data_IF_395004650985
#
_entry.id   IF_395004650985
#
_cell.length_a   1.000
_cell.length_b   1.000
_cell.length_c   1.000
_cell.angle_alpha   90.00
_cell.angle_beta   90.00
_cell.angle_gamma   90.00
#
_symmetry.space_group_name_H-M   'P 1'
#
loop_
_entity.id
_entity.type
_entity.pdbx_description
1 polymer ?
#
# COMPACT_ATOMS: atom_id res chain seq x y z
N UNK A 1 23.38 5.46 -9.28
CA UNK A 1 22.48 3.93 -8.79
C UNK A 1 22.28 4.42 -6.77
N UNK A 2 21.08 4.07 -6.94
CA UNK A 2 21.18 3.95 -5.31
C UNK A 2 20.80 2.29 -4.74
N UNK A 3 21.42 2.30 -3.93
CA UNK A 3 21.93 0.79 -3.39
C UNK A 3 21.48 1.05 -1.79
N UNK A 4 20.34 -0.01 -1.39
CA UNK A 4 19.82 -0.51 -0.21
C UNK A 4 20.89 -1.57 0.80
N UNK A 5 20.95 -0.93 1.63
CA UNK A 5 22.08 -1.76 3.06
C UNK A 5 21.08 -2.00 4.07
N UNK A 6 20.43 -3.43 3.96
CA UNK A 6 19.41 -3.77 5.21
C UNK A 6 20.31 -4.65 5.97
N UNK A 7 19.98 -4.30 7.28
CA UNK A 7 20.95 -4.39 8.38
C UNK A 7 19.74 -5.13 9.21
N UNK A 8 19.06 -6.37 8.60
CA UNK A 8 17.63 -7.02 9.32
C UNK A 8 18.46 -8.39 9.75
N UNK A 9 18.08 -8.94 10.81
CA UNK A 9 18.12 -10.29 10.61
C UNK A 9 16.61 -10.96 10.01
N UNK A 10 17.27 -11.40 9.18
CA UNK A 10 15.95 -12.56 8.29
C UNK A 10 15.63 -13.89 8.51
N UNK A 11 16.46 -14.53 9.97
CA UNK A 11 16.58 -15.54 10.34
C UNK A 11 16.49 -17.27 10.03
N UNK A 12 17.43 -17.09 8.25
CA UNK A 12 18.09 -18.05 7.88
C UNK A 12 18.79 -18.86 9.10
N UNK A 13 18.42 -20.19 9.02
CA UNK A 13 18.71 -20.97 10.39
C UNK A 13 20.18 -21.18 10.82
N UNK A 14 21.05 -21.24 9.94
CA UNK A 14 22.61 -21.31 10.08
C UNK A 14 23.45 -20.40 10.56
N UNK A 15 22.59 -19.08 10.54
CA UNK A 15 24.26 -17.75 10.61
C UNK A 15 23.84 -17.26 12.15
N UNK A 16 24.75 -17.35 12.77
CA UNK A 16 24.68 -16.55 14.09
C UNK A 16 25.56 -15.22 13.79
N UNK A 17 25.29 -14.69 12.54
CA UNK A 17 25.67 -13.36 12.11
C UNK A 17 24.49 -12.84 10.85
N UNK A 18 24.53 -11.60 12.04
CA UNK A 18 23.66 -10.17 10.84
C UNK A 18 24.45 -9.74 9.88
N UNK A 19 24.65 -10.13 8.79
CA UNK A 19 24.81 -9.77 7.40
C UNK A 19 24.14 -8.21 7.08
N UNK A 20 25.34 -6.99 6.77
CA UNK A 20 24.43 -6.70 5.69
C UNK A 20 23.88 -6.80 4.31
N UNK A 21 22.81 -6.99 4.05
CA UNK A 21 22.30 -7.72 2.38
C UNK A 21 22.59 -5.96 1.51
N UNK A 22 23.18 -6.01 0.48
CA UNK A 22 23.17 -4.81 -0.67
C UNK A 22 22.51 -5.48 -1.60
N UNK A 23 21.37 -4.48 -1.82
CA UNK A 23 20.39 -4.80 -2.86
C UNK A 23 20.56 -3.30 -3.44
N UNK A 24 20.29 -3.35 -4.53
CA UNK A 24 19.99 -2.50 -5.58
C UNK A 24 19.02 -2.16 -6.10
N UNK A 25 18.41 -1.06 -6.23
CA UNK A 25 17.26 -0.18 -6.90
C UNK A 25 16.86 -0.73 -7.84
N UNK A 26 15.56 -1.29 -8.27
CA UNK A 26 15.10 -1.80 -9.30
C UNK A 26 14.44 -0.66 -9.92
N UNK A 27 15.08 -0.02 -11.02
CA UNK A 27 14.25 1.53 -12.25
C UNK A 27 12.76 0.31 -12.45
N UNK A 28 11.55 0.26 -11.95
CA UNK A 28 10.44 -0.25 -12.56
C UNK A 28 10.32 0.49 -13.84
N UNK A 29 9.99 1.91 -13.89
CA UNK A 29 10.19 3.20 -14.75
C UNK A 29 11.13 2.86 -16.19
N UNK A 30 10.32 1.98 -16.97
CA UNK A 30 11.01 2.62 -18.66
C UNK A 30 11.16 3.74 -19.16
N UNK A 31 12.20 4.17 -18.81
CA UNK A 31 13.26 5.41 -18.74
C UNK A 31 13.01 5.68 -20.34
N UNK A 32 11.80 6.59 -20.98
CA UNK A 32 11.80 6.97 -22.48
C UNK A 32 12.71 8.33 -22.56
N UNK A 33 14.52 8.31 -22.52
CA UNK A 33 15.28 8.88 -23.38
C UNK A 33 16.50 8.29 -23.76
N UNK A 34 17.56 8.68 -24.86
CA UNK A 34 18.40 8.46 -24.42
C UNK A 34 19.55 10.05 -24.21
N UNK A 35 20.00 9.42 -22.98
CA UNK A 35 21.42 10.50 -23.73
C UNK A 35 22.60 10.05 -22.48
N UNK A 36 23.71 9.16 -23.20
CA UNK A 36 25.00 8.94 -22.88
C UNK A 36 25.54 9.91 -22.66
N UNK A 37 26.43 10.57 -21.56
CA UNK A 37 27.04 10.97 -20.81
C UNK A 37 27.17 12.22 -20.08
N UNK A 38 27.42 11.55 -18.40
CA UNK A 38 27.48 11.83 -17.19
C UNK A 38 28.55 11.41 -16.31
N UNK A 39 29.60 11.40 -15.45
CA UNK A 39 30.29 10.90 -14.87
C UNK A 39 29.28 9.98 -14.02
N UNK A 40 29.77 9.20 -13.80
CA UNK A 40 29.13 7.48 -12.65
C UNK A 40 28.67 8.74 -11.24
N UNK A 41 28.08 8.58 -11.13
CA UNK A 41 27.12 9.70 -9.44
C UNK A 41 27.27 8.14 -8.64
N UNK A 42 28.18 9.22 -7.39
CA UNK A 42 28.44 8.37 -6.18
C UNK A 42 27.39 7.36 -6.03
N UNK A 43 27.51 6.40 -5.27
CA UNK A 43 26.68 5.40 -5.17
C UNK A 43 25.59 6.12 -3.79
N UNK A 44 24.43 6.25 -4.20
CA UNK A 44 23.46 6.62 -3.29
C UNK A 44 23.18 5.26 -2.16
N UNK A 45 23.79 5.27 -1.05
CA UNK A 45 23.15 4.50 -0.16
C UNK A 45 22.11 4.89 0.77
N UNK A 46 21.12 3.87 0.98
CA UNK A 46 19.95 3.96 1.92
C UNK A 46 20.49 3.23 2.64
N UNK A 47 20.56 3.36 4.11
CA UNK A 47 20.46 2.01 5.23
C UNK A 47 19.02 1.72 5.80
N UNK A 48 18.48 0.78 5.78
CA UNK A 48 17.67 -0.13 6.95
C UNK A 48 18.17 -0.79 7.92
N UNK A 49 17.69 -0.43 8.92
CA UNK A 49 18.40 -0.82 10.50
C UNK A 49 17.05 -0.70 11.52
N UNK A 50 16.85 -1.16 12.80
CA UNK A 50 16.23 -0.98 13.73
C UNK A 50 15.13 -1.79 13.83
N UNK A 51 14.97 -2.73 12.97
CA UNK A 51 14.00 -3.38 12.66
C UNK A 51 13.06 -4.37 13.63
N UNK A 52 11.71 -4.14 13.54
CA UNK A 52 11.04 -5.08 14.14
C UNK A 52 9.89 -6.10 13.57
N UNK A 53 9.88 -7.12 13.45
CA UNK A 53 8.94 -8.00 12.56
C UNK A 53 7.51 -7.98 13.09
N UNK A 54 6.65 -7.05 12.09
CA UNK A 54 5.73 -6.98 12.88
C UNK A 54 4.22 -8.09 12.20
N UNK A 55 4.89 -8.17 10.71
CA UNK A 55 3.81 -9.73 10.58
C UNK A 55 4.74 -10.34 9.63
N UNK A 56 4.36 -11.56 9.41
CA UNK A 56 4.83 -13.11 9.12
C UNK A 56 3.57 -13.97 8.31
N UNK A 57 3.88 -13.78 6.75
CA UNK A 57 2.79 -14.39 6.24
C UNK A 57 3.99 -15.70 5.36
N UNK A 58 3.36 -16.29 4.32
CA UNK A 58 3.80 -17.46 4.07
C UNK A 58 5.31 -16.99 3.32
N UNK A 59 5.42 -15.91 2.57
CA UNK A 59 5.87 -15.62 1.62
C UNK A 59 6.84 -13.96 2.00
N UNK A 60 5.79 -13.22 2.18
CA UNK A 60 6.40 -11.79 2.77
C UNK A 60 6.60 -11.62 4.48
N UNK A 61 7.61 -10.90 4.60
CA UNK A 61 7.42 -10.93 6.04
C UNK A 61 7.80 -9.15 6.32
N UNK A 62 6.89 -8.23 7.53
CA UNK A 62 6.85 -6.69 7.10
C UNK A 62 6.99 -5.94 8.31
N UNK A 63 8.39 -5.33 8.25
CA UNK A 63 9.04 -4.88 9.70
C UNK A 63 8.87 -3.97 9.32
N UNK A 64 8.29 -3.08 10.56
CA UNK A 64 8.75 -1.58 10.91
C UNK A 64 10.40 -1.43 11.18
N UNK A 65 10.89 -0.36 10.32
CA UNK A 65 12.35 -0.11 10.64
C UNK A 65 12.76 1.56 10.62
N UNK A 66 13.99 1.74 10.83
CA UNK A 66 14.57 2.93 10.45
C UNK A 66 15.43 3.27 9.05
N UNK A 67 15.11 4.49 8.31
CA UNK A 67 15.45 4.09 7.12
C UNK A 67 16.36 5.75 7.11
N UNK A 68 17.74 5.70 7.05
CA UNK A 68 18.83 6.21 7.08
C UNK A 68 19.16 6.73 5.40
N UNK A 69 18.51 8.11 5.24
CA UNK A 69 18.84 8.74 3.78
C UNK A 69 20.46 8.84 4.00
N UNK A 70 20.62 9.08 2.48
CA UNK A 70 22.21 9.84 2.44
C UNK A 70 22.84 10.58 3.02
N UNK A 71 22.07 11.38 3.84
CA UNK A 71 22.21 13.11 4.21
C UNK A 71 22.28 13.05 5.59
N UNK A 72 22.14 11.40 6.10
CA UNK A 72 21.73 11.29 7.57
C UNK A 72 20.61 11.67 8.11
N UNK A 73 19.33 12.07 7.51
CA UNK A 73 17.80 12.19 7.84
C UNK A 73 17.35 10.49 8.30
N UNK A 74 16.92 10.28 9.15
CA UNK A 74 15.93 9.47 10.06
C UNK A 74 14.72 9.04 9.76
N UNK A 75 13.82 8.58 9.45
CA UNK A 75 12.61 8.32 9.11
C UNK A 75 12.02 6.89 9.41
N UNK A 76 10.71 6.72 10.02
CA UNK A 76 10.28 5.88 9.99
C UNK A 76 9.43 4.93 8.77
N UNK A 77 10.19 3.69 8.46
CA UNK A 77 9.46 2.94 7.18
C UNK A 77 8.62 2.10 7.37
N UNK A 78 7.95 0.90 6.85
CA UNK A 78 8.04 -0.51 6.57
C UNK A 78 8.42 -0.87 5.46
N UNK A 79 9.14 -1.93 5.79
CA UNK A 79 9.41 -2.99 4.57
C UNK A 79 8.90 -4.37 4.76
N UNK A 80 8.38 -4.10 3.69
CA UNK A 80 8.07 -6.02 2.95
C UNK A 80 9.18 -6.72 2.88
N UNK A 81 9.42 -7.90 2.66
CA UNK A 81 10.65 -8.48 2.21
C UNK A 81 10.14 -9.58 1.97
N UNK A 82 10.15 -10.04 1.15
CA UNK A 82 9.81 -11.28 -0.10
C UNK A 82 10.64 -12.00 -0.03
N UNK A 83 10.78 -13.68 -0.29
CA UNK A 83 11.50 -14.46 -0.69
C UNK A 83 11.31 -15.51 -1.69
N UNK A 84 12.02 -15.45 -2.74
CA UNK A 84 11.59 -16.62 -3.84
C UNK A 84 10.23 -16.46 -4.44
N UNK A 85 9.36 -17.66 -4.21
CA UNK A 85 8.17 -17.35 -4.84
C UNK A 85 7.48 -16.32 -4.15
N UNK A 86 7.59 -15.20 -3.32
CA UNK A 86 6.75 -13.87 -2.95
C UNK A 86 7.14 -13.10 -3.48
N UNK A 87 8.15 -12.90 -4.48
CA UNK A 87 8.59 -11.64 -5.03
C UNK A 87 7.26 -10.81 -6.14
N UNK A 88 6.63 -12.03 -6.80
CA UNK A 88 6.02 -11.54 -7.68
C UNK A 88 4.68 -10.59 -7.56
N UNK A 89 4.37 -10.74 -5.78
CA UNK A 89 3.80 -9.71 -5.60
C UNK A 89 3.73 -8.46 -4.66
N UNK A 90 4.80 -8.80 -4.16
CA UNK A 90 5.85 -7.22 -3.80
C UNK A 90 6.37 -6.50 -5.13
N UNK A 91 6.84 -6.85 -6.40
CA UNK A 91 6.91 -6.66 -7.38
C UNK A 91 5.81 -5.64 -8.09
N UNK A 92 4.78 -7.08 -7.88
CA UNK A 92 3.35 -5.98 -8.70
C UNK A 92 2.95 -4.79 -7.65
N UNK A 93 2.98 -4.43 -6.61
CA UNK A 93 2.49 -3.81 -5.38
C UNK A 93 3.54 -2.45 -5.86
N UNK A 94 5.13 -2.65 -5.77
CA UNK A 94 5.81 -1.55 -5.97
C UNK A 94 5.52 -0.87 -7.14
N UNK A 95 4.99 -1.98 -7.91
CA UNK A 95 4.61 -0.80 -9.40
C UNK A 95 3.37 -0.18 -9.16
N UNK A 96 2.57 -0.56 -8.79
CA UNK A 96 1.20 -0.05 -8.32
C UNK A 96 2.01 1.75 -7.56
N UNK A 97 2.35 1.41 -6.97
CA UNK A 97 3.21 2.56 -6.51
C UNK A 97 4.47 3.46 -6.79
N UNK A 98 4.72 2.85 -7.80
CA UNK A 98 5.60 3.63 -8.78
C UNK A 98 5.15 4.66 -9.82
N UNK A 99 3.87 3.84 -10.34
CA UNK A 99 2.98 4.58 -11.41
C UNK A 99 1.66 5.02 -11.13
N UNK A 100 0.66 3.96 -11.07
CA UNK A 100 -0.81 4.62 -11.00
C UNK A 100 -0.73 5.62 -9.11
N UNK A 101 -0.26 5.10 -8.27
CA UNK A 101 -0.42 5.52 -6.79
C UNK A 101 0.54 7.21 -7.06
N UNK A 102 1.25 6.80 -7.34
CA UNK A 102 2.58 8.32 -7.66
C UNK A 102 1.87 9.08 -6.88
N UNK A 103 0.79 9.46 -7.33
CA UNK A 103 -0.03 10.95 -7.31
C UNK A 103 -0.51 11.40 -6.08
N UNK A 104 -0.85 10.11 -5.26
CA UNK A 104 -1.53 10.11 -3.96
C UNK A 104 -0.73 9.76 -2.94
N UNK A 105 0.25 9.67 -3.38
CA UNK A 105 1.46 8.79 -1.55
C UNK A 105 1.69 10.22 -0.52
N UNK A 106 1.39 9.83 0.14
CA UNK A 106 1.79 10.66 1.69
C UNK A 106 0.07 11.62 1.61
N UNK A 107 -1.18 11.01 0.90
CA UNK A 107 -2.55 11.33 1.11
C UNK A 107 -3.57 10.31 1.35
N UNK A 108 -3.27 9.69 0.29
CA UNK A 108 -4.49 8.21 0.24
C UNK A 108 -3.86 7.19 0.62
N UNK A 109 -2.17 7.00 0.55
CA UNK A 109 -1.60 5.45 0.54
C UNK A 109 -0.54 6.36 0.66
N UNK A 110 0.74 4.75 2.08
CA UNK A 110 1.63 5.38 2.00
C UNK A 110 3.11 6.15 0.64
N UNK A 111 4.05 6.78 1.25
CA UNK A 111 5.11 7.29 0.33
C UNK A 111 6.10 5.75 0.00
N UNK A 112 6.61 5.61 -1.24
CA UNK A 112 7.33 4.11 -1.95
C UNK A 112 8.38 5.69 -1.54
N UNK A 113 9.70 4.63 -1.16
CA UNK A 113 10.95 5.16 -1.40
C UNK A 113 11.49 3.98 -1.88
N UNK A 114 11.22 3.22 -2.48
CA UNK A 114 11.72 2.21 -3.82
C UNK A 114 11.57 0.60 -3.64
N UNK A 115 11.75 -0.02 -4.27
CA UNK A 115 11.85 -1.21 -4.94
C UNK A 115 13.23 -1.95 -4.91
N UNK A 116 13.83 -2.76 -4.20
CA UNK A 116 15.20 -3.58 -4.15
C UNK A 116 15.41 -4.66 -4.09
N UNK A 117 16.01 -4.90 -5.04
CA UNK A 117 16.26 -6.84 -5.05
C UNK A 117 17.66 -6.99 -5.43
N UNK A 118 17.90 -7.82 -4.64
CA UNK A 118 19.39 -9.00 -4.39
C UNK A 118 19.21 -10.54 -5.22
N UNK A 119 19.68 -10.84 -5.68
CA UNK A 119 20.45 -12.69 -5.72
C UNK A 119 21.06 -12.97 -4.52
N UNK A 120 20.59 -14.06 -3.79
CA UNK A 120 21.01 -14.56 -2.78
C UNK A 120 21.07 -15.46 -2.81
N UNK A 121 22.23 -16.50 -3.35
CA UNK A 121 22.34 -17.93 -3.78
C UNK A 121 21.52 -18.05 -4.67
N UNK A 122 20.54 -19.14 -4.32
CA UNK A 122 19.29 -19.41 -5.67
C UNK A 122 18.04 -18.70 -5.30
N UNK A 123 18.03 -17.81 -4.32
CA UNK A 123 17.04 -17.12 -4.05
C UNK A 123 17.00 -15.76 -4.56
N UNK A 124 15.73 -14.72 -4.56
CA UNK A 124 15.51 -13.65 -4.78
C UNK A 124 15.04 -12.79 -3.47
N UNK A 125 15.86 -11.97 -3.21
CA UNK A 125 15.67 -11.26 -1.88
C UNK A 125 14.99 -10.01 -2.28
N UNK A 126 13.52 -9.59 -2.44
CA UNK A 126 12.93 -8.39 -2.60
C UNK A 126 12.32 -7.62 -1.44
N UNK A 127 12.33 -6.18 -1.81
CA UNK A 127 12.36 -5.25 -0.70
C UNK A 127 11.76 -3.90 -1.11
N UNK A 128 10.28 -3.56 -0.61
CA UNK A 128 9.44 -2.29 -0.67
C UNK A 128 9.78 -2.12 0.37
N UNK A 129 10.01 -0.46 0.50
CA UNK A 129 10.29 0.51 1.45
C UNK A 129 9.09 2.17 1.15
N UNK A 130 8.48 1.37 2.05
CA UNK A 130 7.00 2.28 2.66
C UNK A 130 7.03 3.21 3.46
N UNK A 131 6.05 4.57 3.67
CA UNK A 131 6.27 5.11 4.47
C UNK A 131 5.58 4.55 5.69
N UNK A 132 6.19 4.73 7.19
CA UNK A 132 5.00 4.04 8.43
C UNK A 132 4.18 5.28 8.36
N UNK A 133 2.78 4.99 7.89
CA UNK A 133 1.51 5.40 8.31
C UNK A 133 0.88 5.44 9.69
N UNK A 134 1.37 4.57 10.73
CA UNK A 134 1.40 4.60 11.56
C UNK A 134 0.65 2.82 12.21
N UNK A 135 -0.50 3.19 12.92
CA UNK A 135 -1.10 1.87 13.42
C UNK A 135 -2.35 1.82 12.66
N UNK A 136 -2.50 0.15 13.04
CA UNK A 136 -3.68 -0.80 12.11
C UNK A 136 -5.31 -0.11 12.62
N UNK A 137 -5.38 -0.03 12.17
CA UNK A 137 -7.59 0.06 12.30
C UNK A 137 -7.75 -1.09 13.37
N UNK A 138 -8.57 -0.37 14.71
CA UNK A 138 -8.64 -1.54 15.34
C UNK A 138 -10.44 -1.46 15.13
N UNK A 139 -10.88 -2.86 15.17
CA UNK A 139 -12.20 -3.21 15.21
C UNK A 139 -13.09 -2.99 13.83
N UNK A 140 -13.96 -3.48 13.29
CA UNK A 140 -14.70 -3.04 11.98
C UNK A 140 -14.84 -1.81 11.58
N UNK A 141 -14.83 -1.91 10.20
CA UNK A 141 -15.02 -0.65 9.40
C UNK A 141 -16.19 -0.03 9.95
N UNK A 142 -17.40 -1.02 10.03
CA UNK A 142 -18.75 -0.39 9.89
C UNK A 142 -19.13 0.36 11.95
N UNK A 143 -17.80 -0.12 12.37
CA UNK A 143 -18.39 0.77 13.66
C UNK A 143 -17.35 1.96 13.43
N UNK A 144 -16.73 2.65 13.40
CA UNK A 144 -15.85 4.09 12.76
C UNK A 144 -17.03 4.37 12.72
N UNK A 145 -16.49 5.81 13.67
CA UNK A 145 -17.17 7.27 13.52
C UNK A 145 -17.69 7.95 11.60
N UNK A 146 -18.71 8.85 11.98
CA UNK A 146 -18.79 8.98 10.54
C UNK A 146 -17.83 9.82 10.20
N UNK A 147 -16.93 10.68 10.78
CA UNK A 147 -15.80 11.48 10.33
C UNK A 147 -14.80 10.24 9.41
N UNK A 148 -14.84 9.22 10.09
CA UNK A 148 -13.61 8.48 9.72
C UNK A 148 -14.16 7.56 8.73
N UNK A 149 -15.33 7.27 8.51
CA UNK A 149 -16.30 6.65 7.66
C UNK A 149 -16.09 7.15 6.13
N UNK A 150 -16.29 8.64 6.16
CA UNK A 150 -16.18 9.37 5.12
C UNK A 150 -14.67 9.88 4.89
N UNK A 151 -13.67 9.86 5.50
CA UNK A 151 -11.89 9.99 5.22
C UNK A 151 -11.97 8.43 4.48
N UNK A 152 -12.53 7.27 4.75
CA UNK A 152 -12.31 6.18 4.33
C UNK A 152 -12.72 6.09 2.86
N UNK A 153 -13.73 6.71 2.43
CA UNK A 153 -14.33 6.59 1.44
C UNK A 153 -13.49 7.73 0.54
N UNK A 154 -13.15 8.72 0.77
CA UNK A 154 -12.63 9.95 -0.07
C UNK A 154 -11.23 9.07 -0.30
N UNK A 155 -10.18 8.67 0.75
CA UNK A 155 -9.13 8.09 0.43
C UNK A 155 -9.07 6.64 -0.61
N UNK A 156 -10.02 6.25 -0.57
CA UNK A 156 -9.85 5.10 -1.60
C UNK A 156 -10.92 5.74 -3.29
N UNK A 157 -11.59 6.64 -2.73
CA UNK A 157 -12.16 7.39 -3.99
C UNK A 157 -10.56 7.62 -5.18
N UNK A 158 -9.52 8.26 -4.54
CA UNK A 158 -8.73 8.85 -4.63
C UNK A 158 -7.71 6.99 -5.42
N UNK A 159 -7.58 6.36 -4.64
CA UNK A 159 -7.43 5.13 -5.25
C UNK A 159 -7.65 4.74 -6.54
N UNK A 160 -8.86 4.78 -6.37
CA UNK A 160 -10.09 4.63 -7.94
C UNK A 160 -9.60 5.54 -9.36
N UNK A 161 -9.65 6.41 -8.59
CA UNK A 161 -9.77 8.22 -9.19
C UNK A 161 -7.29 8.02 -10.14
N UNK A 162 -6.91 7.28 -9.45
CA UNK A 162 -5.33 6.61 -10.07
C UNK A 162 -5.34 5.39 -10.54
N UNK A 163 -6.76 4.77 -11.03
CA UNK A 163 -7.45 3.84 -11.73
C UNK A 163 -6.69 2.66 -11.46
N UNK A 164 -6.91 2.03 -10.16
CA UNK A 164 -7.09 1.04 -9.54
C UNK A 164 -8.39 0.78 -8.88
N UNK A 165 -8.15 -0.68 -9.01
CA UNK A 165 -9.23 -1.34 -7.53
C UNK A 165 -8.51 -1.69 -6.34
N UNK A 166 -9.04 -2.04 -4.94
CA UNK A 166 -7.80 -2.33 -4.02
C UNK A 166 -8.30 -3.92 -4.02
N UNK A 167 -9.02 -4.34 -4.28
CA UNK A 167 -9.69 -5.89 -3.95
C UNK A 167 -9.66 -6.90 -2.82
N UNK A 168 -9.02 -5.71 -1.65
CA UNK A 168 -8.70 -6.76 -0.07
C UNK A 168 -9.27 -5.38 0.67
N UNK A 169 -10.48 -4.73 1.01
CA UNK A 169 -11.06 -3.95 1.34
C UNK A 169 -11.31 -4.59 2.98
N UNK A 170 -10.50 -3.96 4.17
CA UNK A 170 -10.58 -4.51 5.23
C UNK A 170 -9.94 -3.62 6.53
N UNK A 171 -9.76 -4.06 7.62
CA UNK A 171 -9.82 -2.98 8.91
C UNK A 171 -7.83 -3.41 8.86
N UNK A 172 -7.69 -4.24 8.69
CA UNK A 172 -5.37 -4.94 8.47
C UNK A 172 -5.27 -4.40 7.44
N UNK A 173 -6.19 -3.70 6.33
CA UNK A 173 -5.05 -2.92 5.43
C UNK A 173 -5.67 -1.33 5.24
N UNK A 174 -5.83 -0.72 6.59
CA UNK A 174 -5.69 0.62 6.65
C UNK A 174 -5.38 0.72 8.25
N UNK A 175 -3.99 2.05 7.93
CA UNK A 175 -3.40 2.72 9.56
C UNK A 175 -3.44 3.83 9.09
N UNK A 176 -3.62 4.24 10.61
CA UNK A 176 -3.91 5.66 10.99
C UNK A 176 -2.50 6.28 11.45
N UNK A 177 -2.16 7.36 11.02
CA UNK A 177 -1.44 8.37 10.83
C UNK A 177 -2.15 10.30 11.34
N UNK A 178 -1.43 10.44 12.78
CA UNK A 178 -2.08 12.07 12.92
C UNK A 178 -3.89 12.12 12.65
N UNK A 179 -4.67 10.81 12.77
CA UNK A 179 -6.02 11.04 12.75
C UNK A 179 -6.89 10.86 11.07
N UNK A 180 -5.42 10.69 10.17
CA UNK A 180 -6.03 10.28 8.77
C UNK A 180 -5.26 8.70 8.53
N UNK A 181 -6.99 8.20 7.70
CA UNK A 181 -6.63 7.24 7.76
C UNK A 181 -5.75 6.84 6.06
N UNK A 182 -4.98 5.51 6.00
CA UNK A 182 -4.10 5.32 4.44
C UNK A 182 -4.23 3.90 4.26
N UNK A 183 -4.99 3.80 3.15
CA UNK A 183 -4.84 2.66 2.30
C UNK A 183 -3.51 1.51 2.02
N UNK A 184 -3.33 0.68 2.57
CA UNK A 184 -2.31 0.04 2.41
C UNK A 184 -2.46 -1.73 1.60
N UNK A 185 -1.56 -2.37 0.84
CA UNK A 185 -2.06 -3.61 0.55
C UNK A 185 -2.27 -3.87 -0.34
N UNK A 186 -1.42 -3.55 -1.58
CA UNK A 186 -1.90 -3.10 -2.69
C UNK A 186 -1.51 -4.87 -3.51
N UNK A 187 -1.52 -5.59 -3.11
CA UNK A 187 -0.86 -6.91 -3.28
C UNK A 187 -2.22 -7.71 -4.62
N UNK A 188 -3.38 -7.63 -3.68
CA UNK A 188 -4.34 -7.91 -4.63
C UNK A 188 -5.42 -7.24 -5.74
N UNK A 189 -4.71 -5.52 -5.70
CA UNK A 189 -4.88 -4.36 -6.87
C UNK A 189 -4.79 -5.42 -8.37
N UNK A 190 -5.61 -4.23 -8.84
CA UNK A 190 -5.72 -4.31 -10.28
C UNK A 190 -5.74 -3.13 -10.64
N UNK A 191 -5.49 -3.07 -12.57
CA UNK A 191 -5.94 -1.70 -13.09
C UNK A 191 -7.52 -1.77 -13.29
N UNK A 192 -8.41 -0.45 -12.99
CA UNK A 192 -9.52 0.09 -13.08
C UNK A 192 -9.85 1.22 -13.44
N UNK A 193 -10.85 1.13 -14.27
CA UNK A 193 -11.31 2.33 -14.80
C UNK A 193 -12.82 2.89 -14.31
N UNK A 194 -13.00 3.61 -12.98
CA UNK A 194 -13.87 3.55 -12.66
C UNK A 194 -15.03 4.40 -12.67
N UNK A 195 -16.10 3.56 -12.95
CA UNK A 195 -17.09 3.95 -13.36
C UNK A 195 -18.22 5.04 -11.91
N UNK A 196 -17.81 4.67 -11.32
CA UNK A 196 -18.33 5.60 -9.96
C UNK A 196 -19.19 6.55 -10.52
N UNK A 197 -20.54 6.85 -10.28
CA UNK A 197 -21.18 8.24 -10.28
C UNK A 197 -21.96 8.44 -9.15
N UNK A 198 -21.62 9.99 -8.78
CA UNK A 198 -22.60 10.63 -7.89
C UNK A 198 -21.88 10.61 -6.41
N UNK A 199 -22.21 10.96 -5.79
CA UNK A 199 -21.53 11.27 -3.93
C UNK A 199 -21.97 10.14 -3.07
N UNK A 200 -21.65 9.90 -2.67
CA UNK A 200 -22.33 9.03 -1.25
C UNK A 200 -22.51 9.71 0.02
N UNK A 201 -24.05 9.92 -0.04
CA UNK A 201 -25.14 10.66 0.60
C UNK A 201 -25.26 9.70 1.48
N UNK A 202 -24.77 10.22 2.99
CA UNK A 202 -25.27 9.58 4.24
C UNK A 202 -26.97 9.37 4.41
N UNK A 203 -27.52 8.19 4.60
CA UNK A 203 -29.20 8.47 5.31
C UNK A 203 -30.22 8.73 3.94
N UNK A 204 -29.64 8.86 2.52
CA UNK A 204 -30.16 8.13 1.75
C UNK A 204 -30.37 6.76 1.10
N UNK A 205 -31.31 6.65 0.17
CA UNK A 205 -31.56 5.15 -0.29
C UNK A 205 -31.24 4.33 -0.72
N UNK A 206 -30.11 3.47 -0.87
CA UNK A 206 -29.34 2.77 -1.83
C UNK A 206 -29.45 3.07 -3.16
N UNK A 207 -28.51 3.24 -3.71
CA UNK A 207 -28.78 3.27 -5.30
C UNK A 207 -29.04 1.92 -5.49
N UNK A 208 -29.33 1.60 -7.13
CA UNK A 208 -28.90 0.55 -8.13
C UNK A 208 -26.93 0.63 -8.48
N UNK A 209 -26.98 -0.68 -8.41
CA UNK A 209 -25.64 -0.90 -8.21
C UNK A 209 -25.13 -0.44 -10.13
N UNK A 210 -25.59 -0.34 -10.64
CA UNK A 210 -25.87 -0.37 -12.02
C UNK A 210 -25.44 1.78 -12.60
N UNK A 211 -26.56 2.39 -11.61
CA UNK A 211 -26.10 3.52 -11.69
C UNK A 211 -24.91 3.92 -11.09
N UNK A 212 -24.67 3.10 -9.75
CA UNK A 212 -23.84 3.68 -9.25
C UNK A 212 -22.37 3.20 -9.89
N UNK A 213 -22.02 2.48 -10.59
CA UNK A 213 -21.07 2.38 -11.57
C UNK A 213 -19.77 1.93 -11.18
N UNK A 214 -19.49 1.42 -10.03
CA UNK A 214 -18.28 0.65 -9.37
C UNK A 214 -18.42 -0.37 -7.76
N UNK A 215 -18.50 -1.65 -8.38
CA UNK A 215 -19.08 -2.68 -7.06
C UNK A 215 -18.14 -2.71 -6.08
N UNK A 216 -16.78 -2.46 -5.95
CA UNK A 216 -16.05 -2.35 -4.54
C UNK A 216 -16.48 -1.37 -4.08
N UNK A 217 -16.49 0.03 -4.37
CA UNK A 217 -17.20 1.23 -3.74
C UNK A 217 -18.58 0.87 -3.06
N UNK A 218 -19.20 0.58 -3.90
CA UNK A 218 -20.60 0.38 -3.45
C UNK A 218 -20.76 -0.90 -2.95
N UNK A 219 -19.87 -1.97 -2.71
CA UNK A 219 -20.22 -3.01 -1.31
C UNK A 219 -19.56 -2.00 -0.42
N UNK A 220 -18.41 -1.49 -0.26
CA UNK A 220 -17.73 -0.88 0.62
C UNK A 220 -18.39 0.21 1.60
N UNK A 221 -19.55 0.58 0.63
CA UNK A 221 -19.71 2.04 1.13
C UNK A 221 -21.21 1.35 1.55
N UNK A 222 -21.81 0.32 1.30
CA UNK A 222 -22.62 -0.62 2.22
C UNK A 222 -22.41 -1.15 3.10
N UNK A 223 -21.11 -1.79 3.32
CA UNK A 223 -20.38 -1.90 4.46
C UNK A 223 -20.59 -1.61 5.47
N UNK A 224 -20.50 -0.28 5.40
CA UNK A 224 -20.36 0.94 6.37
C UNK A 224 -21.91 1.38 6.90
N UNK A 225 -22.56 0.92 5.99
CA UNK A 225 -24.24 1.39 6.65
C UNK A 225 -24.51 2.88 6.36
N UNK A 226 -23.92 3.46 5.43
CA UNK A 226 -24.13 5.00 5.03
C UNK A 226 -25.41 4.87 4.38
N UNK A 227 -26.05 3.90 3.76
CA UNK A 227 -27.68 4.05 3.04
C UNK A 227 -28.84 3.26 3.67
N UNK A 228 -29.98 3.67 4.01
CA UNK A 228 -31.19 3.32 4.21
C UNK A 228 -31.61 2.03 3.54
N UNK A 229 -31.75 0.46 3.84
CA UNK A 229 -32.42 0.01 3.38
C UNK A 229 -33.38 0.23 2.19
N UNK A 230 -33.63 -0.57 1.00
CA UNK A 230 -34.74 -0.15 -0.22
C UNK A 230 -36.15 0.66 0.62
N UNK A 231 -36.64 1.22 0.23
CA UNK A 231 -37.94 1.68 0.69
C UNK A 231 -38.78 0.34 1.15
N UNK A 232 -39.80 0.04 1.87
CA UNK A 232 -40.69 -0.71 2.66
C UNK A 232 -41.70 -0.20 1.81
N UNK A 233 -42.24 -0.40 0.68
CA UNK A 233 -43.58 -0.51 0.53
C UNK A 233 -44.98 -0.57 1.51
N UNK A 234 -44.97 0.55 2.50
CA UNK A 234 -45.82 0.31 3.10
C UNK A 234 -47.24 0.19 2.20
N UNK A 235 -47.56 -1.09 1.73
CA UNK A 235 -48.75 -1.90 2.14
C UNK A 235 -50.34 -1.71 2.83
N UNK A 236 -50.20 -0.20 2.90
CA UNK A 236 -51.64 0.24 3.81
C UNK A 236 -52.54 1.32 2.73
N UNK A 237 -53.17 1.20 2.12
CA UNK A 237 -54.57 1.89 1.98
C UNK A 237 -55.13 1.44 0.37
N UNK A 238 -55.58 -0.28 0.89
CA UNK A 238 -56.86 -0.39 -0.24
C UNK A 238 -57.59 -0.82 0.78
#
# INVERSE_FOLDING_TARGET
MTTLRLEVNLGFEDEEYVYPYTLTRNYLRKGCSKDDSQASPVPTVITVADATLIHRGSYVRVYRAKMHDPQGQVCDIIAKIAFSEGEHLILKEGKFYENQLSGIQGDAVPRCFGFFEVEYELDTISVLLLEDCGIEMKGQLVEADMSTKHKLIEKLEKVHGAGLVHQDISPRNVVFKDGDPFWIDFEHSARHACGKTGAVIPGEFKPDLQDFGCAELYEFVESLRLWKSSKSISCHEL
#
